data_IF_235127518561
#
_entry.id   IF_235127518561
#
_cell.length_a   1.000
_cell.length_b   1.000
_cell.length_c   1.000
_cell.angle_alpha   90.00
_cell.angle_beta   90.00
_cell.angle_gamma   90.00
#
_symmetry.space_group_name_H-M   'P 1'
#
loop_
_entity.id
_entity.type
_entity.pdbx_description
1 polymer ?
#
# COMPACT_ATOMS: atom_id res chain seq x y z
N UNK A 1 -5.63 2.36 29.57
CA UNK A 1 -5.55 3.66 28.22
C UNK A 1 -6.97 4.75 28.90
N UNK A 2 -6.43 5.75 28.68
CA UNK A 2 -7.57 6.74 29.15
C UNK A 2 -8.59 7.07 27.96
N UNK A 3 -9.59 7.71 28.30
CA UNK A 3 -10.75 7.61 27.63
C UNK A 3 -10.76 8.76 26.10
N UNK A 4 -9.93 9.46 26.68
CA UNK A 4 -9.87 10.50 25.80
C UNK A 4 -8.86 9.88 24.05
N UNK A 5 -7.73 9.21 24.33
CA UNK A 5 -7.23 8.67 23.55
C UNK A 5 -7.97 7.80 22.55
N UNK A 6 -8.77 7.26 23.18
CA UNK A 6 -10.29 5.72 22.04
C UNK A 6 -11.27 7.34 21.36
N UNK A 7 -11.28 8.29 22.34
CA UNK A 7 -12.00 9.72 21.23
C UNK A 7 -11.30 9.30 20.05
N UNK A 8 -10.30 10.00 19.91
CA UNK A 8 -9.64 10.45 18.88
C UNK A 8 -9.46 9.31 17.86
N UNK A 9 -8.99 8.13 18.33
CA UNK A 9 -9.00 6.94 17.07
C UNK A 9 -10.02 6.68 16.53
N UNK A 10 -11.44 6.73 17.42
CA UNK A 10 -12.50 6.80 16.42
C UNK A 10 -13.16 7.99 15.71
N UNK A 11 -12.57 9.56 15.90
CA UNK A 11 -12.66 10.48 15.07
C UNK A 11 -11.80 10.57 13.96
N UNK A 12 -10.43 9.79 14.15
CA UNK A 12 -9.83 9.69 13.08
C UNK A 12 -10.08 8.55 11.70
N UNK A 13 -11.19 7.92 11.83
CA UNK A 13 -11.80 6.72 10.66
C UNK A 13 -12.64 7.45 10.42
N UNK A 14 -13.40 8.36 11.25
CA UNK A 14 -14.98 9.45 10.78
C UNK A 14 -13.89 10.56 9.93
N UNK A 15 -12.94 11.12 10.13
CA UNK A 15 -12.29 12.03 9.30
C UNK A 15 -11.84 11.59 7.92
N UNK A 16 -11.82 9.85 7.51
CA UNK A 16 -11.97 9.90 6.16
C UNK A 16 -12.92 9.92 5.22
N UNK A 17 -12.52 9.99 3.78
CA UNK A 17 -13.84 10.62 2.82
C UNK A 17 -14.28 9.81 2.29
N UNK A 18 -15.75 9.48 2.16
CA UNK A 18 -16.60 8.23 2.10
C UNK A 18 -16.12 7.21 1.49
N UNK A 19 -15.00 7.57 0.19
CA UNK A 19 -14.66 6.29 -0.51
C UNK A 19 -13.70 5.55 0.17
N UNK A 20 -12.92 6.03 1.06
CA UNK A 20 -12.20 5.59 1.65
C UNK A 20 -12.67 4.76 2.73
N UNK A 21 -13.94 5.10 3.34
CA UNK A 21 -14.61 4.19 4.35
C UNK A 21 -15.32 3.42 3.89
N UNK A 22 -15.30 3.47 2.14
CA UNK A 22 -16.59 2.45 1.94
C UNK A 22 -15.34 1.34 1.65
N UNK A 23 -14.51 1.92 1.20
CA UNK A 23 -13.53 0.72 0.91
C UNK A 23 -12.95 -0.52 2.25
N UNK A 24 -13.02 0.41 3.64
CA UNK A 24 -12.82 0.12 4.83
C UNK A 24 -14.27 -0.68 5.18
N UNK A 25 -15.30 0.03 4.70
CA UNK A 25 -16.48 -0.75 5.79
C UNK A 25 -17.33 -1.26 4.82
N UNK A 26 -17.30 -1.57 3.39
CA UNK A 26 -18.04 -2.02 2.43
C UNK A 26 -17.94 -2.68 1.50
N UNK A 27 -16.67 -2.30 0.80
CA UNK A 27 -16.57 -3.15 -0.33
C UNK A 27 -15.86 -4.36 -0.19
N UNK A 28 -16.31 -5.64 -0.86
CA UNK A 28 -16.26 -7.20 -1.34
C UNK A 28 -15.57 -7.21 -2.89
N UNK A 29 -13.96 -7.35 -2.47
CA UNK A 29 -13.41 -8.23 -3.82
C UNK A 29 -13.83 -9.91 -4.17
N UNK A 30 -14.08 -10.08 -5.16
CA UNK A 30 -15.06 -11.18 -5.65
C UNK A 30 -13.60 -12.11 -5.73
N UNK A 31 -11.70 -11.52 -5.99
CA UNK A 31 -11.13 -12.11 -5.63
C UNK A 31 -10.70 -12.66 -4.28
N UNK A 32 -10.35 -13.78 -3.39
CA UNK A 32 -10.28 -14.33 -2.03
C UNK A 32 -8.67 -13.73 -1.73
N UNK A 33 -7.95 -13.61 -2.85
CA UNK A 33 -6.24 -13.45 -2.07
C UNK A 33 -6.77 -11.85 -2.00
N UNK A 34 -7.45 -10.71 -2.83
CA UNK A 34 -7.50 -9.23 -2.89
C UNK A 34 -8.19 -8.67 -1.45
N UNK A 35 -8.97 -9.97 -1.19
CA UNK A 35 -10.05 -9.84 0.23
C UNK A 35 -8.86 -10.15 1.17
N UNK A 36 -7.98 -11.17 1.58
CA UNK A 36 -7.03 -10.93 2.84
C UNK A 36 -6.21 -9.88 2.53
N UNK A 37 -5.87 -9.36 1.65
CA UNK A 37 -5.07 -8.52 1.47
C UNK A 37 -5.62 -6.84 2.01
N UNK A 38 -7.13 -6.62 1.59
CA UNK A 38 -7.65 -5.93 2.38
C UNK A 38 -7.87 -6.25 3.62
N UNK A 39 -8.63 -7.17 3.89
CA UNK A 39 -8.50 -7.27 5.69
C UNK A 39 -7.28 -7.45 6.26
N UNK A 40 -6.48 -7.48 5.65
CA UNK A 40 -5.02 -7.57 6.54
C UNK A 40 -4.78 -6.20 6.89
N UNK A 41 -5.34 -5.37 5.69
CA UNK A 41 -4.63 -3.63 6.04
C UNK A 41 -5.71 -3.02 6.65
N UNK A 42 -6.63 -3.51 6.92
CA UNK A 42 -8.12 -2.74 7.91
C UNK A 42 -7.72 -3.61 9.08
N UNK A 43 -7.43 -4.37 9.53
CA UNK A 43 -6.47 -5.46 11.07
C UNK A 43 -5.58 -4.70 11.15
N UNK A 44 -4.65 -4.12 10.63
CA UNK A 44 -3.34 -3.42 10.55
C UNK A 44 -3.70 -2.02 11.28
N UNK A 45 -4.59 -1.55 10.37
CA UNK A 45 -4.73 -0.11 10.48
C UNK A 45 -5.68 -0.15 11.98
N UNK A 46 -6.85 -0.65 12.41
CA UNK A 46 -7.66 -0.67 13.42
C UNK A 46 -6.93 -1.28 14.66
N UNK A 47 -5.86 -2.28 14.65
CA UNK A 47 -5.38 -2.76 15.93
C UNK A 47 -3.82 -1.75 16.05
N UNK A 48 -3.93 -1.38 15.03
CA UNK A 48 -2.42 -0.37 15.84
C UNK A 48 -2.89 0.84 16.32
N UNK A 49 -4.25 1.48 15.66
CA UNK A 49 -5.19 2.64 16.65
C UNK A 49 -5.52 2.28 17.75
N UNK A 50 -5.58 0.64 18.63
CA UNK A 50 -6.51 0.30 19.57
C UNK A 50 -5.65 0.15 20.33
N UNK A 51 -4.48 -0.34 20.11
CA UNK A 51 -3.37 -0.66 21.07
C UNK A 51 -2.50 0.41 22.01
N UNK A 52 -2.22 0.04 22.99
CA UNK A 52 -1.25 1.38 24.05
C UNK A 52 -0.28 1.12 23.48
N UNK A 53 0.66 2.41 23.86
CA UNK A 53 1.69 2.45 23.25
C UNK A 53 2.88 1.66 23.37
N UNK A 54 2.45 0.81 24.85
CA UNK A 54 4.09 0.08 25.82
C UNK A 54 4.06 -0.96 24.57
N UNK A 55 2.75 -1.69 24.08
CA UNK A 55 2.26 -2.59 23.06
C UNK A 55 2.23 -2.48 21.48
N UNK A 56 2.67 -1.52 21.25
CA UNK A 56 2.90 -1.21 19.73
C UNK A 56 3.93 -2.24 19.39
N UNK A 57 5.18 -2.02 19.97
CA UNK A 57 6.26 -2.52 19.29
C UNK A 57 6.35 -4.53 18.97
N UNK A 58 5.40 -4.20 20.06
CA UNK A 58 5.30 -6.00 20.07
C UNK A 58 4.02 -6.73 19.13
N UNK A 59 3.72 -5.49 18.45
CA UNK A 59 2.67 -6.51 17.45
C UNK A 59 3.14 -6.93 16.50
N UNK A 60 4.62 -6.85 16.02
CA UNK A 60 5.01 -6.74 14.33
C UNK A 60 5.51 -8.82 14.72
N UNK A 61 5.47 -9.36 15.86
CA UNK A 61 5.98 -10.42 15.81
C UNK A 61 4.37 -11.40 16.08
N UNK A 62 3.42 -11.13 16.05
CA UNK A 62 2.09 -11.42 15.98
C UNK A 62 1.59 -11.53 14.69
N UNK A 63 2.27 -10.90 13.80
CA UNK A 63 1.49 -11.03 12.58
C UNK A 63 2.18 -12.28 11.74
N UNK A 64 1.12 -12.68 11.04
CA UNK A 64 0.87 -14.40 10.23
C UNK A 64 1.74 -13.81 9.00
N UNK A 65 2.52 -14.37 8.65
CA UNK A 65 3.70 -14.42 6.83
C UNK A 65 2.47 -13.91 5.99
N UNK A 66 1.08 -14.51 5.85
CA UNK A 66 0.12 -14.17 5.08
C UNK A 66 -0.59 -12.74 4.84
N UNK A 67 -0.28 -12.32 6.08
CA UNK A 67 -0.99 -10.83 6.24
C UNK A 67 0.39 -9.75 6.08
N UNK A 68 1.53 -10.22 6.94
CA UNK A 68 2.23 -9.27 7.01
C UNK A 68 2.72 -7.53 5.76
N UNK A 69 2.33 -8.26 5.09
CA UNK A 69 2.80 -6.65 4.04
C UNK A 69 1.40 -5.71 4.32
N UNK A 70 0.58 -6.17 3.61
CA UNK A 70 -0.57 -5.85 3.77
C UNK A 70 -1.19 -5.25 5.48
N UNK A 71 -1.05 -5.78 6.48
CA UNK A 71 -1.24 -5.70 7.85
C UNK A 71 0.01 -3.91 8.15
N UNK A 72 0.99 -4.37 7.65
CA UNK A 72 1.80 -3.38 8.19
C UNK A 72 1.72 -2.11 7.35
N UNK A 73 1.25 -2.36 6.13
CA UNK A 73 0.90 -1.19 5.23
C UNK A 73 -0.43 -0.41 5.66
N UNK A 74 -1.35 -1.06 6.72
CA UNK A 74 -2.42 -0.47 6.95
C UNK A 74 -2.25 0.19 8.80
N UNK A 75 -1.31 -0.29 9.55
CA UNK A 75 -0.70 -0.03 10.47
C UNK A 75 -0.10 1.38 10.20
N UNK A 76 0.72 1.32 9.12
CA UNK A 76 1.94 2.88 8.95
C UNK A 76 0.66 3.63 8.72
N UNK A 77 0.01 3.16 7.36
CA UNK A 77 -1.18 5.03 7.49
C UNK A 77 -1.54 5.20 8.54
N UNK A 78 -2.38 4.30 9.50
CA UNK A 78 -2.84 4.58 10.76
C UNK A 78 -2.11 5.51 11.64
N UNK A 79 -0.92 4.97 11.95
CA UNK A 79 0.29 5.96 12.70
C UNK A 79 0.32 6.66 12.57
N UNK A 80 0.96 6.94 10.86
CA UNK A 80 1.26 8.40 10.50
C UNK A 80 0.02 9.64 10.57
N UNK A 81 -1.29 9.29 9.90
CA UNK A 81 -2.39 9.75 10.27
C UNK A 81 -2.68 10.43 11.85
N UNK A 82 -2.17 9.66 12.30
CA UNK A 82 -2.19 9.60 14.26
C UNK A 82 -1.40 10.88 14.60
N UNK A 83 -0.06 10.58 14.44
CA UNK A 83 0.68 11.29 14.07
C UNK A 83 0.68 13.00 13.79
N UNK A 84 0.58 12.90 12.49
CA UNK A 84 -0.07 14.38 11.88
C UNK A 84 -1.24 14.99 12.30
N UNK A 85 -2.39 14.00 12.81
CA UNK A 85 -3.04 14.47 12.94
C UNK A 85 -3.41 15.13 14.90
N UNK A 86 -2.33 14.52 15.45
CA UNK A 86 -2.19 14.55 17.29
C UNK A 86 -1.20 15.36 17.12
N UNK A 87 -0.36 15.93 16.54
CA UNK A 87 1.35 16.95 17.25
C UNK A 87 1.18 16.71 18.43
N UNK A 88 0.75 16.78 19.40
CA UNK A 88 1.26 17.15 20.97
C UNK A 88 1.51 16.34 21.31
N UNK A 89 1.75 14.67 21.24
CA UNK A 89 2.30 13.45 21.59
C UNK A 89 3.48 13.23 21.26
N UNK A 90 4.39 11.93 21.43
CA UNK A 90 5.24 11.25 21.29
C UNK A 90 4.60 10.26 19.99
N UNK A 91 5.32 10.58 18.69
CA UNK A 91 4.81 10.17 17.78
C UNK A 91 5.10 8.35 18.01
N UNK A 92 3.82 7.62 17.59
CA UNK A 92 3.86 6.42 17.56
C UNK A 92 4.36 5.52 16.64
N UNK A 93 4.12 6.07 14.78
CA UNK A 93 4.84 4.89 14.38
C UNK A 93 6.42 4.86 14.19
N UNK A 94 7.46 6.10 14.79
CA UNK A 94 8.50 5.31 15.21
C UNK A 94 8.51 4.28 16.66
N UNK A 95 7.70 4.60 17.25
CA UNK A 95 7.60 2.94 18.22
C UNK A 95 7.41 2.06 17.68
N UNK A 96 6.58 1.86 16.85
CA UNK A 96 5.65 1.01 16.42
C UNK A 96 7.15 0.27 15.67
N UNK A 97 8.08 0.84 15.45
CA UNK A 97 8.83 0.33 13.85
C UNK A 97 10.15 -0.12 14.79
N UNK A 98 9.86 0.56 16.19
CA UNK A 98 11.41 0.05 16.79
C UNK A 98 12.32 -0.97 16.82
N UNK A 99 11.53 -2.27 16.64
CA UNK A 99 12.33 -3.69 16.37
C UNK A 99 11.92 -3.64 14.71
N UNK A 100 11.48 -3.10 14.09
CA UNK A 100 11.27 -3.16 12.90
C UNK A 100 12.18 -3.65 11.70
N UNK A 101 12.51 -5.00 11.20
CA UNK A 101 13.33 -5.38 10.09
C UNK A 101 13.22 -4.63 8.85
N UNK A 102 14.26 -4.81 8.13
CA UNK A 102 14.17 -4.09 6.65
C UNK A 102 12.85 -3.92 5.60
N UNK A 103 11.88 -5.01 5.75
CA UNK A 103 10.86 -5.35 5.12
C UNK A 103 9.65 -4.88 5.30
N UNK A 104 9.90 -5.07 6.88
CA UNK A 104 8.49 -4.10 8.01
C UNK A 104 8.73 -2.33 7.92
N UNK A 105 9.80 -2.12 7.78
CA UNK A 105 10.32 -0.61 7.06
C UNK A 105 9.44 -0.32 6.05
N UNK A 106 9.76 -1.06 5.32
CA UNK A 106 9.37 -0.83 3.94
C UNK A 106 8.04 -0.56 3.45
N UNK A 107 7.43 -1.78 4.15
CA UNK A 107 5.65 -1.73 4.03
C UNK A 107 5.43 -0.29 4.83
N UNK A 108 5.73 -0.17 5.77
CA UNK A 108 5.36 0.78 6.62
C UNK A 108 5.41 2.01 5.71
N UNK A 109 6.44 2.19 5.26
CA UNK A 109 7.07 3.50 4.31
C UNK A 109 5.55 3.36 3.09
N UNK A 110 5.24 2.49 2.21
CA UNK A 110 3.62 2.34 1.46
C UNK A 110 3.31 2.95 2.25
N UNK A 111 2.23 2.70 3.49
CA UNK A 111 1.83 2.83 4.61
C UNK A 111 1.72 4.39 4.60
N UNK A 112 2.77 4.92 5.13
CA UNK A 112 2.72 6.48 5.50
C UNK A 112 2.78 7.28 3.99
N UNK A 113 2.96 6.60 2.64
CA UNK A 113 2.45 7.13 1.31
C UNK A 113 0.91 7.52 1.66
N UNK A 114 0.17 6.29 1.79
CA UNK A 114 -1.20 6.32 1.37
C UNK A 114 -1.79 7.36 2.76
N UNK A 115 -1.37 7.53 3.84
CA UNK A 115 -1.57 8.65 4.70
C UNK A 115 -0.56 10.12 4.25
N UNK A 116 0.17 9.87 3.48
CA UNK A 116 0.48 11.59 2.83
C UNK A 116 -0.61 11.89 2.10
N UNK A 117 -0.72 10.93 1.17
CA UNK A 117 -2.00 11.54 0.25
C UNK A 117 -3.22 11.53 0.56
N UNK A 118 -3.61 11.08 1.22
CA UNK A 118 -4.76 10.90 1.80
C UNK A 118 -5.02 12.36 2.67
N UNK A 119 -3.42 13.06 3.31
CA UNK A 119 -3.32 14.46 4.21
C UNK A 119 -3.18 15.74 2.73
N UNK A 120 -3.47 15.02 1.50
CA UNK A 120 -2.68 16.13 0.44
C UNK A 120 -1.44 16.37 0.76
N UNK A 121 -0.75 15.98 1.34
CA UNK A 121 0.74 16.60 1.59
C UNK A 121 1.24 16.60 0.13
N UNK A 122 2.19 17.43 -0.40
CA UNK A 122 2.95 17.45 -1.61
C UNK A 122 3.71 15.69 -1.45
N UNK A 123 4.09 15.41 -2.67
CA UNK A 123 4.49 13.85 -3.20
C UNK A 123 5.96 13.94 -2.14
N UNK A 124 6.63 15.41 -2.08
CA UNK A 124 7.84 14.98 -1.85
C UNK A 124 8.35 15.20 -0.52
N UNK A 125 6.78 15.41 0.23
CA UNK A 125 6.81 15.13 2.15
C UNK A 125 7.39 14.12 2.48
N UNK A 126 8.14 13.96 3.33
CA UNK A 126 8.80 13.01 4.21
C UNK A 126 9.24 13.18 5.20
N UNK A 127 8.36 12.42 6.43
CA UNK A 127 8.62 12.27 7.73
C UNK A 127 9.84 11.87 8.02
N UNK A 128 10.47 12.67 9.06
CA UNK A 128 12.12 12.21 9.64
C UNK A 128 12.33 10.99 9.29
N UNK A 129 10.93 10.01 9.95
CA UNK A 129 11.63 8.98 10.38
C UNK A 129 11.66 7.60 9.54
N UNK A 130 11.49 8.36 8.25
CA UNK A 130 11.77 7.40 6.87
C UNK A 130 13.01 7.69 6.68
N UNK A 131 13.89 6.78 6.92
CA UNK A 131 14.96 6.64 5.49
C UNK A 131 15.46 6.76 4.34
N UNK A 132 16.19 6.97 3.47
CA UNK A 132 16.22 7.52 2.36
C UNK A 132 16.34 6.61 1.57
N UNK A 133 16.21 5.45 1.96
CA UNK A 133 15.98 4.06 0.84
C UNK A 133 14.69 3.50 1.12
N UNK A 134 13.80 4.35 1.25
CA UNK A 134 12.51 4.15 2.10
C UNK A 134 11.61 5.07 1.12
N UNK A 135 11.97 6.31 0.47
CA UNK A 135 11.34 7.55 -0.23
C UNK A 135 10.62 6.81 -0.90
N UNK A 136 11.12 6.28 -1.91
CA UNK A 136 10.42 5.43 -3.27
C UNK A 136 9.30 4.74 -2.87
N UNK A 137 8.99 3.94 -1.19
CA UNK A 137 8.09 3.42 -1.08
C UNK A 137 6.59 3.70 -0.71
N UNK A 138 7.64 5.10 -0.32
CA UNK A 138 6.30 6.36 0.42
C UNK A 138 6.06 6.58 -1.01
N UNK A 139 6.27 7.15 -2.06
CA UNK A 139 5.99 7.72 -3.38
C UNK A 139 5.03 6.73 -3.90
N UNK A 140 5.70 5.35 -3.88
CA UNK A 140 4.53 4.08 -4.44
C UNK A 140 3.48 4.18 -3.34
N UNK A 141 3.47 4.27 -2.16
CA UNK A 141 2.24 4.06 -1.28
C UNK A 141 1.13 5.16 -2.39
N UNK A 142 1.86 6.38 -1.69
CA UNK A 142 0.98 7.23 -2.53
C UNK A 142 0.35 7.02 -3.93
N UNK A 143 1.16 6.88 -4.50
CA UNK A 143 0.44 6.57 -6.01
C UNK A 143 -0.35 5.70 -6.07
N UNK A 144 -0.26 4.73 -5.20
CA UNK A 144 -1.24 3.31 -5.01
C UNK A 144 -2.77 4.27 -4.51
N UNK A 145 -2.63 4.68 -3.42
CA UNK A 145 -3.80 5.58 -2.74
C UNK A 145 -4.53 6.60 -3.73
N UNK A 146 -3.77 7.66 -4.60
CA UNK A 146 -4.50 8.18 -5.00
C UNK A 146 -5.03 7.58 -6.81
N UNK A 147 -4.82 6.52 -7.10
CA UNK A 147 -5.46 5.79 -7.89
C UNK A 147 -7.00 5.08 -7.26
N UNK A 148 -6.59 4.31 -6.22
CA UNK A 148 -7.58 3.91 -5.71
C UNK A 148 -8.73 4.71 -5.25
N UNK A 149 -8.71 5.29 -4.99
CA UNK A 149 -9.48 6.71 -4.02
C UNK A 149 -10.20 7.47 -5.25
N UNK A 150 -9.21 7.96 -6.22
CA UNK A 150 -9.73 8.85 -7.33
C UNK A 150 -9.71 8.10 -8.54
N UNK A 151 -10.53 7.09 -8.27
CA UNK A 151 -10.90 6.21 -9.56
C UNK A 151 -11.69 6.69 -10.37
N UNK A 152 -12.27 7.83 -10.31
CA UNK A 152 -13.02 8.50 -11.67
C UNK A 152 -12.65 9.13 -12.19
N UNK A 153 -11.38 9.80 -12.09
CA UNK A 153 -10.40 10.01 -12.76
C UNK A 153 -9.68 9.47 -13.69
N UNK A 154 -9.62 7.95 -13.57
CA UNK A 154 -8.69 7.25 -14.29
C UNK A 154 -9.63 6.79 -15.85
N UNK A 155 -10.48 7.69 -15.75
CA UNK A 155 -11.50 7.74 -17.33
C UNK A 155 -11.06 8.79 -18.18
N UNK A 156 -9.96 9.80 -17.47
CA UNK A 156 -9.66 11.17 -17.93
C UNK A 156 -8.06 10.98 -18.23
N UNK A 157 -7.52 10.98 -19.69
CA UNK A 157 -6.37 11.02 -19.92
C UNK A 157 -5.66 12.38 -19.32
N UNK A 158 -6.01 13.05 -18.44
CA UNK A 158 -5.06 14.36 -17.82
C UNK A 158 -4.73 13.99 -16.82
N UNK A 159 -5.71 13.02 -16.06
CA UNK A 159 -5.48 12.87 -14.64
C UNK A 159 -4.04 11.76 -14.76
N UNK A 160 -3.60 11.31 -15.87
CA UNK A 160 -2.35 10.72 -16.05
C UNK A 160 -0.92 11.83 -15.76
N UNK A 161 -1.56 13.02 -16.73
CA UNK A 161 -0.51 14.10 -16.97
C UNK A 161 -0.56 14.82 -15.44
N UNK A 162 -1.92 15.30 -14.94
CA UNK A 162 -1.23 15.75 -13.36
C UNK A 162 -0.67 15.47 -12.50
N UNK A 163 -0.45 13.93 -12.56
CA UNK A 163 0.17 13.19 -11.46
C UNK A 163 1.44 13.16 -11.54
N UNK A 164 1.73 12.83 -12.81
CA UNK A 164 2.94 12.46 -13.67
C UNK A 164 4.75 13.12 -13.48
N UNK A 165 4.33 14.43 -12.47
CA UNK A 165 5.45 15.41 -13.05
C UNK A 165 6.85 15.08 -12.05
N UNK A 166 6.42 14.30 -10.95
CA UNK A 166 7.34 13.96 -9.46
C UNK A 166 8.03 12.79 -9.18
N UNK A 167 7.80 11.64 -9.98
CA UNK A 167 8.58 10.28 -9.30
C UNK A 167 8.00 9.00 -10.73
N UNK A 168 8.99 8.21 -11.06
CA UNK A 168 8.59 6.77 -11.56
C UNK A 168 8.06 5.71 -10.74
N UNK A 169 8.47 6.13 -8.83
CA UNK A 169 7.68 5.29 -7.94
C UNK A 169 6.00 5.52 -8.37
N UNK A 170 5.37 6.95 -8.24
CA UNK A 170 4.14 7.21 -8.28
C UNK A 170 3.67 6.14 -9.20
N UNK A 171 3.81 5.64 -10.73
CA UNK A 171 3.60 4.90 -11.04
C UNK A 171 3.55 3.58 -10.94
N UNK A 172 5.02 3.01 -10.48
CA UNK A 172 4.33 1.80 -9.91
C UNK A 172 3.44 1.60 -8.39
N UNK A 173 3.46 2.34 -7.76
CA UNK A 173 2.09 2.82 -7.01
C UNK A 173 0.68 2.58 -7.97
N UNK A 174 0.47 2.90 -8.61
CA UNK A 174 -0.50 3.24 -9.96
C UNK A 174 -0.81 2.41 -10.00
N UNK A 175 -0.14 1.64 -11.18
CA UNK A 175 -0.05 0.20 -11.40
C UNK A 175 -0.36 -1.19 -11.06
N UNK A 176 -0.03 -0.59 -9.53
CA UNK A 176 -0.46 -1.91 -8.46
C UNK A 176 -1.91 -1.59 -7.93
N UNK A 177 -2.23 -0.48 -7.92
CA UNK A 177 -3.23 -0.35 -7.52
C UNK A 177 -4.88 -0.55 -8.38
N UNK A 178 -4.29 -1.05 -9.41
CA UNK A 178 -4.98 -0.70 -10.68
C UNK A 178 -5.57 -2.57 -10.73
N UNK A 179 -4.58 -2.94 -10.11
CA UNK A 179 -5.06 -4.80 -9.95
C UNK A 179 -6.19 -4.99 -8.73
N UNK A 180 -5.84 -3.93 -7.73
CA UNK A 180 -6.75 -3.91 -6.57
C UNK A 180 -8.69 -3.32 -7.30
N UNK A 181 -8.38 -2.08 -8.04
CA UNK A 181 -9.56 -1.39 -8.78
C UNK A 181 -10.37 -2.33 -9.35
N UNK A 182 -9.85 -3.09 -9.99
CA UNK A 182 -10.57 -4.15 -11.10
C UNK A 182 -10.44 -5.70 -10.55
N UNK A 183 -10.41 -5.54 -9.81
CA UNK A 183 -10.45 -6.80 -9.21
C UNK A 183 -9.52 -8.26 -9.70
N UNK A 184 -8.22 -7.99 -10.14
CA UNK A 184 -7.58 -8.67 -11.39
C UNK A 184 -8.15 -8.64 -12.58
N UNK A 185 -9.16 -8.00 -12.76
CA UNK A 185 -10.01 -8.35 -14.40
C UNK A 185 -8.99 -7.87 -15.04
N UNK A 186 -8.08 -8.42 -16.22
CA UNK A 186 -7.56 -7.86 -17.20
C UNK A 186 -8.06 -6.76 -18.41
N UNK A 187 -8.76 -7.12 -18.71
CA UNK A 187 -9.54 -6.12 -20.02
C UNK A 187 -9.81 -4.45 -19.57
N UNK A 188 -10.20 -4.24 -18.30
CA UNK A 188 -10.88 -2.58 -17.73
C UNK A 188 -9.41 -2.49 -17.32
N UNK A 189 -8.30 -3.00 -16.84
CA UNK A 189 -7.24 -2.62 -16.37
C UNK A 189 -6.25 -2.25 -17.86
N UNK A 190 -6.51 -3.12 -19.20
CA UNK A 190 -5.88 -2.52 -20.77
C UNK A 190 -6.70 -1.17 -20.76
N UNK A 191 -8.00 -0.98 -20.75
CA UNK A 191 -8.53 0.05 -20.96
C UNK A 191 -8.20 1.13 -20.52
N UNK A 192 -7.53 1.24 -19.02
CA UNK A 192 -6.99 2.25 -18.52
C UNK A 192 -5.46 2.26 -18.64
N UNK A 193 -4.63 1.67 -18.80
CA UNK A 193 -3.24 1.22 -19.42
C UNK A 193 -2.98 2.06 -20.86
N UNK A 194 -3.94 1.62 -21.61
CA UNK A 194 -3.80 2.26 -23.20
C UNK A 194 -3.83 3.50 -22.97
N UNK A 195 -4.55 4.20 -22.55
CA UNK A 195 -4.50 5.69 -21.89
C UNK A 195 -3.30 6.08 -21.54
N UNK A 196 -2.55 5.66 -20.89
CA UNK A 196 -1.32 6.61 -20.25
C UNK A 196 -0.32 6.50 -21.71
N UNK A 197 0.49 7.75 -21.33
CA UNK A 197 2.06 7.72 -22.32
C UNK A 197 2.87 6.19 -21.90
N UNK A 198 3.43 6.04 -23.34
CA UNK A 198 4.38 4.64 -23.40
C UNK A 198 5.40 4.58 -22.13
N UNK A 199 5.85 5.91 -22.21
CA UNK A 199 7.11 5.72 -21.01
C UNK A 199 6.48 6.09 -19.63
N UNK A 200 5.59 5.91 -18.76
CA UNK A 200 5.16 5.47 -18.01
C UNK A 200 4.31 3.93 -17.61
N UNK A 201 4.12 3.64 -18.92
CA UNK A 201 3.24 2.34 -18.68
C UNK A 201 4.25 1.36 -18.73
N UNK A 202 5.63 1.92 -18.64
CA UNK A 202 6.77 0.88 -18.16
C UNK A 202 6.95 0.69 -16.51
N UNK A 203 6.40 1.40 -15.88
CA UNK A 203 6.47 1.78 -14.36
C UNK A 203 5.18 0.82 -14.02
N UNK A 204 3.94 1.56 -14.81
CA UNK A 204 2.25 0.43 -14.31
C UNK A 204 2.39 -0.88 -14.71
N UNK A 205 2.85 -1.05 -15.87
CA UNK A 205 3.16 -2.78 -15.90
C UNK A 205 3.92 -3.74 -14.68
N UNK A 206 5.31 -2.42 -14.46
CA UNK A 206 5.89 -3.56 -13.21
C UNK A 206 5.09 -3.29 -11.75
N UNK A 207 4.68 -2.35 -11.48
CA UNK A 207 3.18 -2.41 -10.45
C UNK A 207 2.50 -3.20 -10.69
N UNK A 208 1.66 -3.76 -11.77
CA UNK A 208 0.86 -4.70 -12.10
C UNK A 208 1.31 -6.20 -11.83
N UNK A 209 2.70 -6.53 -12.17
CA UNK A 209 3.72 -7.44 -12.20
C UNK A 209 3.49 -7.56 -10.52
N UNK A 210 4.00 -6.65 -9.67
CA UNK A 210 4.46 -7.10 -8.33
C UNK A 210 2.72 -7.56 -7.59
N UNK A 211 1.79 -6.55 -8.28
CA UNK A 211 0.84 -7.21 -7.54
C UNK A 211 0.21 -8.65 -7.65
N UNK A 212 0.23 -8.86 -9.14
CA UNK A 212 0.14 -10.04 -9.73
C UNK A 212 0.46 -11.52 -9.19
N UNK A 213 1.61 -11.14 -8.27
CA UNK A 213 2.77 -12.37 -8.08
C UNK A 213 2.31 -12.53 -5.85
N UNK A 214 1.58 -11.35 -6.09
CA UNK A 214 0.96 -12.40 -4.86
C UNK A 214 -0.57 -12.77 -4.57
N UNK A 215 -0.76 -13.05 -5.98
CA UNK A 215 -2.20 -13.41 -6.29
C UNK A 215 -2.28 -14.43 -7.21
N UNK A 216 -1.50 -15.66 -7.10
CA UNK A 216 -1.24 -16.68 -7.94
C UNK A 216 -2.25 -17.55 -8.69
N UNK A 217 -3.03 -16.78 -9.38
CA UNK A 217 -3.67 -17.39 -10.03
C UNK A 217 -3.30 -17.38 -11.67
N UNK A 218 -2.89 -19.18 -11.68
CA UNK A 218 -2.55 -19.24 -13.04
C UNK A 218 -3.06 -18.95 -14.48
N UNK A 219 -4.18 -18.93 -14.36
CA UNK A 219 -5.14 -18.77 -15.07
C UNK A 219 -5.13 -17.36 -16.02
N UNK A 220 -5.32 -16.58 -14.90
CA UNK A 220 -4.92 -15.03 -15.54
C UNK A 220 -3.30 -14.94 -15.82
N UNK A 221 -2.52 -15.38 -15.82
CA UNK A 221 -1.21 -14.88 -16.26
C UNK A 221 -0.83 -15.62 -17.92
N UNK A 222 -1.32 -16.64 -18.98
CA UNK A 222 -1.36 -16.40 -19.78
C UNK A 222 -1.67 -15.46 -20.42
N UNK A 223 -2.96 -14.26 -20.54
CA UNK A 223 -3.91 -13.83 -20.85
C UNK A 223 -3.22 -11.70 -20.62
N UNK A 224 -2.43 -12.06 -19.28
CA UNK A 224 -1.41 -11.09 -18.88
C UNK A 224 0.11 -10.81 -19.16
N UNK A 225 0.68 -11.87 -19.63
CA UNK A 225 1.81 -12.29 -20.30
C UNK A 225 1.09 -11.56 -21.96
N UNK A 226 0.41 -12.25 -22.54
CA UNK A 226 -0.49 -11.79 -24.28
C UNK A 226 -0.64 -10.25 -24.48
N UNK A 227 -1.01 -9.79 -22.98
CA UNK A 227 -1.88 -8.48 -22.81
C UNK A 227 -0.65 -7.49 -22.61
N UNK A 228 0.55 -7.77 -22.02
CA UNK A 228 1.73 -7.05 -21.96
C UNK A 228 2.26 -6.55 -23.13
N UNK A 229 2.61 -7.49 -24.00
CA UNK A 229 3.20 -6.72 -25.81
C UNK A 229 4.75 -6.38 -25.17
N UNK A 230 5.10 -5.46 -25.91
CA UNK A 230 6.37 -4.89 -25.34
C UNK A 230 7.11 -4.63 -24.30
N UNK A 231 5.77 -4.18 -23.38
CA UNK A 231 6.25 -4.06 -21.77
C UNK A 231 6.25 -5.71 -21.09
N UNK A 232 6.15 -6.56 -21.39
CA UNK A 232 6.45 -7.50 -20.92
C UNK A 232 7.49 -7.71 -20.24
N UNK A 233 8.80 -7.46 -20.18
CA UNK A 233 9.97 -7.39 -19.76
C UNK A 233 9.31 -6.25 -18.26
N UNK A 234 8.93 -5.19 -18.33
CA UNK A 234 8.56 -4.57 -17.47
C UNK A 234 7.69 -5.43 -16.22
N UNK A 235 6.77 -6.03 -16.50
CA UNK A 235 5.69 -6.59 -16.03
C UNK A 235 6.26 -8.22 -15.19
N UNK A 236 7.15 -8.74 -15.81
CA UNK A 236 8.32 -10.02 -15.51
C UNK A 236 9.00 -9.84 -14.47
N UNK A 237 9.88 -7.91 -14.63
CA UNK A 237 10.62 -7.55 -13.56
C UNK A 237 9.64 -7.57 -12.21
N UNK A 238 8.25 -6.74 -12.72
CA UNK A 238 7.45 -6.56 -11.23
C UNK A 238 7.33 -7.97 -10.37
N UNK A 239 6.74 -8.93 -11.30
CA UNK A 239 6.78 -10.28 -11.10
C UNK A 239 7.80 -11.06 -10.11
N UNK A 240 8.90 -10.40 -10.43
CA UNK A 240 10.42 -10.74 -9.94
C UNK A 240 10.36 -9.90 -8.53
N UNK A 241 10.28 -8.85 -8.60
CA UNK A 241 10.51 -8.29 -7.10
C UNK A 241 9.13 -8.95 -6.42
N UNK A 242 7.87 -8.82 -7.25
CA UNK A 242 6.70 -9.27 -6.10
C UNK A 242 7.11 -10.90 -5.37
N UNK A 243 7.53 -11.59 -6.31
CA UNK A 243 8.65 -13.09 -5.55
C UNK A 243 9.23 -12.63 -4.40
N UNK A 244 10.42 -12.29 -4.77
CA UNK A 244 11.23 -11.75 -3.59
C UNK A 244 10.74 -11.00 -2.28
N UNK A 245 9.86 -10.27 -2.31
CA UNK A 245 9.21 -9.39 -1.08
C UNK A 245 8.55 -10.91 -0.77
N UNK A 246 7.84 -11.46 -1.45
CA UNK A 246 7.21 -13.13 -0.55
C UNK A 246 8.13 -13.55 -0.15
N UNK A 247 9.41 -14.10 -0.40
CA UNK A 247 10.38 -14.79 -0.16
C UNK A 247 10.81 -14.24 1.17
N UNK A 248 11.29 -12.73 1.26
CA UNK A 248 11.56 -11.86 2.23
C UNK A 248 10.66 -12.00 3.41
N UNK A 249 9.59 -11.67 3.46
CA UNK A 249 8.98 -12.18 4.62
C UNK A 249 8.90 -13.22 5.21
N UNK A 250 8.38 -14.17 4.55
CA UNK A 250 9.04 -15.80 5.01
C UNK A 250 9.63 -16.21 5.74
N UNK A 251 11.36 -15.07 5.98
CA UNK A 251 12.68 -15.18 5.94
C UNK A 251 12.78 -14.56 6.95
N UNK A 252 11.76 -13.44 7.30
CA UNK A 252 11.65 -12.45 8.83
C UNK A 252 11.39 -12.96 9.92
N UNK A 253 10.22 -13.98 9.38
CA UNK A 253 9.75 -14.45 10.55
C UNK A 253 10.36 -15.51 11.45
N UNK A 254 11.02 -16.30 10.02
CA UNK A 254 11.64 -17.34 10.94
C UNK A 254 12.80 -16.86 11.88
N UNK A 255 13.33 -15.62 11.49
CA UNK A 255 14.56 -15.13 12.16
C UNK A 255 14.22 -14.33 13.46
N UNK A 256 12.65 -14.41 13.97
CA UNK A 256 12.16 -13.50 14.83
C UNK A 256 11.92 -15.11 15.82
N UNK A 257 11.69 -16.35 15.93
CA UNK A 257 11.43 -17.68 16.26
C UNK A 257 12.98 -18.25 17.02
N UNK A 258 13.97 -17.68 16.51
CA UNK A 258 14.93 -18.38 17.25
C UNK A 258 16.01 -17.66 17.70
N UNK A 259 15.39 -16.40 18.01
CA UNK A 259 16.04 -15.43 19.02
C UNK A 259 15.54 -15.47 20.17
#
# INVERSE_FOLDING_TARGET
>A
MNKHSKNIRQQLIQLLPENTRAFINTDEFSNPQLNLARNAFLEGFHTSLNLSEENLPLLLDQIPNNKLGFFIEGAGMALTLHDELTPRGEALLPKFLTYATPIELKFSAIGTGWASARLKKPITWMPDHVMPQFQDDVINGYGFYEALFNRHRLKSKNYFSDLALESDSFDLGLGRSLWFIFDAKIPPILEVVSRVKAERQKLIWKGIGIAASFNQNHAKKALLIQSSGSFLPCLNSGCEIGRNLIDEINKSNKLKHYG
#
